data_IF_852842018046
#
_entry.id   IF_852842018046
#
_cell.length_a   1.000
_cell.length_b   1.000
_cell.length_c   1.000
_cell.angle_alpha   90.00
_cell.angle_beta   90.00
_cell.angle_gamma   90.00
#
_symmetry.space_group_name_H-M   'P 1'
#
loop_
_entity.id
_entity.type
_entity.pdbx_description
1 polymer ?
#
# COMPACT_ATOMS: atom_id res chain seq x y z
N UNK A 1 49.28 -52.10 -1.17
CA UNK A 1 48.71 -51.95 0.41
C UNK A 1 48.28 -51.85 0.87
N UNK A 2 46.92 -51.03 0.80
CA UNK A 2 46.41 -49.91 1.97
C UNK A 2 45.86 -50.43 3.29
N UNK A 3 46.82 -49.68 4.26
CA UNK A 3 46.91 -49.62 5.76
C UNK A 3 45.45 -49.39 6.03
N UNK A 4 44.50 -50.25 7.06
CA UNK A 4 43.01 -49.79 7.58
C UNK A 4 43.40 -48.35 8.55
N UNK A 5 42.88 -47.49 8.03
CA UNK A 5 42.50 -45.89 8.88
C UNK A 5 42.07 -46.48 10.45
N UNK A 6 42.77 -46.38 11.17
CA UNK A 6 42.34 -46.68 12.79
C UNK A 6 40.93 -45.25 12.94
N UNK A 7 40.01 -46.34 13.63
CA UNK A 7 38.14 -45.94 13.81
C UNK A 7 38.00 -45.17 14.62
N UNK A 8 39.37 -44.44 15.19
CA UNK A 8 39.95 -42.96 16.09
C UNK A 8 39.71 -41.73 15.13
N UNK A 9 39.75 -41.96 13.91
CA UNK A 9 40.32 -40.92 12.80
C UNK A 9 39.26 -40.39 11.91
N UNK A 10 38.42 -41.64 11.86
CA UNK A 10 36.62 -41.38 11.39
C UNK A 10 36.01 -40.57 12.66
N UNK A 11 35.96 -40.82 13.75
CA UNK A 11 35.54 -39.84 14.85
C UNK A 11 35.90 -38.54 14.97
N UNK A 12 37.43 -38.64 14.91
CA UNK A 12 37.27 -37.05 15.24
C UNK A 12 37.02 -36.35 13.45
N UNK A 13 36.94 -36.98 12.33
CA UNK A 13 36.49 -36.96 10.95
C UNK A 13 35.05 -36.54 11.26
N UNK A 14 34.57 -37.21 11.84
CA UNK A 14 32.73 -36.84 11.90
C UNK A 14 32.60 -35.72 13.09
N UNK A 15 33.50 -35.38 14.09
CA UNK A 15 33.96 -34.70 14.90
C UNK A 15 33.54 -33.41 14.71
N UNK A 16 34.82 -32.88 13.63
CA UNK A 16 34.91 -32.25 13.01
C UNK A 16 34.47 -31.51 11.84
N UNK A 17 33.52 -32.63 10.74
CA UNK A 17 32.67 -32.50 10.00
C UNK A 17 31.30 -31.78 10.93
N UNK A 18 30.63 -32.20 11.95
CA UNK A 18 29.57 -31.73 12.85
C UNK A 18 29.98 -30.04 12.94
N UNK A 19 31.09 -29.95 13.63
CA UNK A 19 31.38 -28.41 13.73
C UNK A 19 31.41 -27.72 12.69
N UNK A 20 31.92 -27.84 11.45
CA UNK A 20 31.80 -27.34 10.28
C UNK A 20 30.00 -26.97 9.97
N UNK A 21 29.17 -27.98 10.23
CA UNK A 21 27.96 -28.10 10.01
C UNK A 21 26.95 -26.51 10.64
N UNK A 22 27.70 -26.82 11.90
CA UNK A 22 26.75 -25.65 12.82
C UNK A 22 27.23 -24.64 12.28
N UNK A 23 28.40 -23.68 11.94
CA UNK A 23 28.89 -22.69 11.56
C UNK A 23 27.89 -22.09 10.46
N UNK A 24 28.16 -22.78 9.73
CA UNK A 24 27.30 -22.77 8.22
C UNK A 24 25.65 -22.93 8.19
N UNK A 25 24.84 -23.23 9.28
CA UNK A 25 23.67 -23.37 9.76
C UNK A 25 23.62 -22.26 10.53
N UNK A 26 24.60 -21.09 11.40
CA UNK A 26 24.21 -20.35 12.07
C UNK A 26 24.48 -18.91 11.23
N UNK A 27 25.29 -18.92 10.54
CA UNK A 27 25.44 -17.83 8.74
C UNK A 27 24.45 -17.80 8.24
N UNK A 28 23.57 -19.04 7.55
CA UNK A 28 22.12 -19.49 7.58
C UNK A 28 21.09 -18.61 7.98
N UNK A 29 20.78 -18.99 9.06
CA UNK A 29 20.27 -18.23 10.18
C UNK A 29 19.51 -16.95 10.59
N UNK A 30 21.19 -16.45 10.81
CA UNK A 30 21.17 -15.11 10.48
C UNK A 30 20.75 -14.25 9.74
N UNK A 31 20.92 -15.22 8.42
CA UNK A 31 20.44 -13.88 6.90
C UNK A 31 18.81 -13.87 6.77
N UNK A 32 18.08 -15.24 7.67
CA UNK A 32 16.78 -15.30 7.37
C UNK A 32 15.99 -14.44 8.01
N UNK A 33 16.78 -14.38 9.50
CA UNK A 33 16.39 -13.77 10.10
C UNK A 33 16.34 -12.11 10.33
N UNK A 34 17.70 -11.64 9.37
CA UNK A 34 17.29 -10.57 9.03
C UNK A 34 16.67 -10.05 7.48
N UNK A 35 16.37 -10.94 6.49
CA UNK A 35 15.47 -11.12 5.46
C UNK A 35 14.05 -10.88 6.40
N UNK A 36 13.43 -11.59 7.17
CA UNK A 36 12.32 -11.76 8.37
C UNK A 36 12.04 -10.30 8.97
N UNK A 37 13.25 -9.34 9.54
CA UNK A 37 12.97 -8.84 10.09
C UNK A 37 12.80 -7.21 9.31
N UNK A 38 13.31 -7.41 8.32
CA UNK A 38 12.75 -6.55 6.80
C UNK A 38 11.50 -6.58 6.15
N UNK A 39 11.21 -8.13 6.33
CA UNK A 39 9.60 -7.75 6.25
C UNK A 39 8.58 -7.45 7.08
N UNK A 40 9.15 -7.53 8.06
CA UNK A 40 8.33 -7.04 9.36
C UNK A 40 7.91 -5.87 9.03
N UNK A 41 8.96 -5.21 9.21
CA UNK A 41 9.68 -3.77 9.47
C UNK A 41 8.44 -3.17 8.06
N UNK A 42 8.38 -3.67 6.78
CA UNK A 42 7.70 -3.13 5.70
C UNK A 42 6.10 -3.69 6.06
N UNK A 43 5.73 -4.14 6.35
CA UNK A 43 4.62 -4.95 6.83
C UNK A 43 3.66 -3.96 8.06
N UNK A 44 4.65 -3.76 9.40
CA UNK A 44 4.44 -2.54 9.99
C UNK A 44 3.72 -1.37 9.47
N UNK A 45 5.07 -0.56 8.97
CA UNK A 45 4.88 0.73 8.34
C UNK A 45 4.17 0.88 7.27
N UNK A 46 3.07 -0.61 6.65
CA UNK A 46 2.05 -0.49 5.42
C UNK A 46 0.82 -0.58 6.75
N UNK A 47 0.83 -0.82 7.71
CA UNK A 47 -0.47 -0.90 8.49
C UNK A 47 -0.27 0.65 9.03
N UNK A 48 0.74 1.61 9.90
CA UNK A 48 0.41 2.68 10.22
C UNK A 48 0.12 3.61 9.17
N UNK A 49 0.21 3.81 8.02
CA UNK A 49 0.50 4.55 6.54
C UNK A 49 -1.36 3.88 6.62
N UNK A 50 -1.86 3.34 6.40
CA UNK A 50 -3.22 2.54 6.79
C UNK A 50 -3.57 3.34 7.82
N UNK A 51 -3.48 3.04 8.91
CA UNK A 51 -4.37 4.08 9.91
C UNK A 51 -3.93 5.61 9.82
N UNK A 52 -3.21 6.20 9.38
CA UNK A 52 -2.95 7.68 9.51
C UNK A 52 -3.84 7.74 8.15
N UNK A 53 -3.89 7.51 6.77
CA UNK A 53 -5.22 7.57 5.26
C UNK A 53 -6.57 7.51 6.60
N UNK A 54 -6.58 6.41 7.31
CA UNK A 54 -7.78 6.35 7.65
C UNK A 54 -8.36 7.32 8.69
N UNK A 55 -7.30 7.59 9.26
CA UNK A 55 -7.52 9.01 10.56
C UNK A 55 -7.56 10.24 9.73
N UNK A 56 -7.35 10.23 8.25
CA UNK A 56 -7.38 11.16 7.63
C UNK A 56 -8.78 11.72 6.53
N UNK A 57 -9.40 10.31 6.35
CA UNK A 57 -10.58 10.13 5.72
C UNK A 57 -11.60 10.69 6.51
N UNK A 58 -11.39 9.91 7.60
CA UNK A 58 -12.96 9.84 8.84
C UNK A 58 -12.80 11.63 9.18
N UNK A 59 -11.30 12.50 9.06
CA UNK A 59 -11.66 13.69 9.49
C UNK A 59 -12.28 14.84 8.19
N UNK A 60 -11.83 14.11 6.74
CA UNK A 60 -12.36 14.36 5.83
C UNK A 60 -13.86 14.61 5.36
N UNK A 61 -14.30 13.08 5.74
CA UNK A 61 -15.74 12.93 5.94
C UNK A 61 -16.37 13.40 7.11
N UNK A 62 -16.11 13.70 8.40
CA UNK A 62 -16.76 14.77 9.21
C UNK A 62 -16.61 15.92 8.91
N UNK A 63 -15.65 16.54 8.43
CA UNK A 63 -15.99 18.26 7.63
C UNK A 63 -16.66 18.38 6.54
N UNK A 64 -16.71 17.18 5.74
CA UNK A 64 -17.64 17.31 4.53
C UNK A 64 -19.45 17.06 5.13
N UNK A 65 -19.49 16.73 6.01
CA UNK A 65 -20.73 16.52 6.92
C UNK A 65 -21.04 17.88 7.54
N UNK A 66 -19.67 18.28 8.08
CA UNK A 66 -20.17 19.99 8.59
C UNK A 66 -20.10 21.06 7.86
N UNK A 67 -19.59 21.11 6.93
CA UNK A 67 -19.49 22.43 5.82
C UNK A 67 -20.82 22.66 5.18
N UNK A 68 -21.22 23.57 5.20
CA UNK A 68 -22.27 23.87 4.91
C UNK A 68 -22.11 25.27 3.73
N UNK A 69 -21.36 25.26 3.16
CA UNK A 69 -20.56 26.02 1.97
C UNK A 69 -20.23 25.42 0.79
N UNK A 70 -20.96 25.34 -0.16
CA UNK A 70 -20.66 24.38 -1.28
C UNK A 70 -19.13 24.76 -1.76
N UNK A 71 -18.56 25.74 -1.84
CA UNK A 71 -17.26 25.50 -2.32
C UNK A 71 -16.50 25.11 -1.29
N UNK A 72 -16.35 24.86 -0.04
CA UNK A 72 -15.94 24.03 0.81
C UNK A 72 -16.20 22.26 0.41
N UNK A 73 -17.40 22.19 0.36
CA UNK A 73 -17.75 20.97 0.22
C UNK A 73 -17.49 20.21 -0.97
N UNK A 74 -16.78 21.18 -2.48
CA UNK A 74 -16.11 20.77 -3.30
C UNK A 74 -14.98 20.43 -3.11
N UNK A 75 -13.81 21.44 -2.59
CA UNK A 75 -12.52 21.04 -1.84
C UNK A 75 -12.49 19.73 -1.23
N UNK A 76 -13.34 19.38 0.18
CA UNK A 76 -13.55 18.15 0.40
C UNK A 76 -13.78 17.00 -0.17
N UNK A 77 -14.19 17.17 -0.90
CA UNK A 77 -14.84 16.18 -2.35
C UNK A 77 -13.37 15.55 -3.24
N UNK A 78 -12.74 17.03 -3.10
CA UNK A 78 -11.58 17.01 -3.96
C UNK A 78 -10.10 16.06 -3.21
N UNK A 79 -10.47 16.23 -1.86
CA UNK A 79 -9.00 15.85 -1.36
C UNK A 79 -9.50 14.27 -0.87
N UNK A 80 -11.11 14.05 -0.96
CA UNK A 80 -11.68 12.31 -0.57
C UNK A 80 -11.13 11.81 -2.03
N UNK A 81 -11.43 12.47 -3.22
CA UNK A 81 -11.38 11.74 -4.43
C UNK A 81 -9.21 11.87 -4.28
N UNK A 82 -8.55 12.50 -4.00
CA UNK A 82 -7.34 12.35 -4.09
C UNK A 82 -6.34 11.41 -3.16
N UNK A 83 -7.16 11.03 -1.99
CA UNK A 83 -6.95 10.36 -1.31
C UNK A 83 -7.11 8.87 -1.71
N UNK A 84 -8.22 8.70 -2.04
CA UNK A 84 -8.84 7.10 -2.98
C UNK A 84 -8.00 6.74 -4.11
N UNK A 85 -7.44 8.14 -4.92
CA UNK A 85 -7.02 7.24 -6.28
C UNK A 85 -6.56 6.60 -6.55
N UNK A 86 -5.11 6.44 -5.30
CA UNK A 86 -4.21 5.52 -5.78
C UNK A 86 -4.79 4.19 -5.54
N UNK A 87 -5.54 3.63 -4.55
CA UNK A 87 -5.70 2.41 -4.05
C UNK A 87 -7.71 2.10 -3.40
N UNK A 88 -8.37 2.78 -3.71
CA UNK A 88 -9.72 2.63 -4.22
C UNK A 88 -10.33 3.23 -5.47
N UNK A 89 -10.52 2.68 -6.84
CA UNK A 89 -11.56 3.29 -7.57
C UNK A 89 -12.86 3.46 -7.33
N UNK A 90 -13.15 2.77 -6.65
CA UNK A 90 -15.33 3.07 -6.73
C UNK A 90 -15.51 3.99 -5.86
N UNK A 91 -14.65 4.32 -4.67
CA UNK A 91 -14.39 5.45 -3.97
C UNK A 91 -14.14 6.49 -4.67
N UNK A 92 -12.81 6.78 -5.78
CA UNK A 92 -12.77 7.80 -6.07
C UNK A 92 -13.79 8.30 -7.07
N UNK A 93 -14.09 7.57 -7.95
CA UNK A 93 -15.22 7.99 -9.02
C UNK A 93 -16.41 7.94 -7.88
N UNK A 94 -17.16 7.29 -7.00
CA UNK A 94 -18.54 8.01 -5.92
C UNK A 94 -17.74 9.39 -5.77
N UNK A 95 -16.78 9.77 -4.87
CA UNK A 95 -16.65 11.25 -4.77
C UNK A 95 -16.47 12.00 -5.49
N UNK A 96 -15.54 11.70 -6.90
CA UNK A 96 -15.64 12.65 -8.15
C UNK A 96 -17.21 13.21 -9.00
N UNK A 97 -17.71 12.33 -8.60
CA UNK A 97 -19.56 12.58 -9.48
C UNK A 97 -20.16 13.30 -7.73
N UNK A 98 -19.70 12.89 -6.57
CA UNK A 98 -20.24 13.84 -5.72
C UNK A 98 -19.73 15.51 -5.56
N UNK A 99 -18.90 15.78 -5.92
CA UNK A 99 -17.90 16.29 -6.31
C UNK A 99 -18.46 17.53 -7.54
N UNK A 100 -18.38 17.11 -8.65
CA UNK A 100 -19.44 17.43 -10.34
C UNK A 100 -20.87 17.95 -9.77
N UNK A 101 -21.68 17.49 -8.63
CA UNK A 101 -22.97 17.44 -8.37
C UNK A 101 -22.73 18.81 -7.69
N UNK A 102 -22.08 19.19 -6.45
CA UNK A 102 -21.52 20.58 -6.12
C UNK A 102 -21.05 21.18 -6.78
N UNK A 103 -20.55 21.19 -7.97
CA UNK A 103 -19.78 21.70 -8.98
C UNK A 103 -21.27 22.97 -9.67
N UNK A 104 -22.01 21.76 -9.99
CA UNK A 104 -22.97 22.02 -10.92
C UNK A 104 -24.14 22.95 -9.76
N UNK A 105 -24.17 22.68 -8.57
CA UNK A 105 -24.61 23.73 -7.48
C UNK A 105 -24.08 25.28 -7.61
N UNK A 106 -23.07 24.96 -7.29
CA UNK A 106 -22.04 26.58 -7.51
C UNK A 106 -22.47 27.30 -8.83
N UNK A 107 -22.84 26.44 -9.95
CA UNK A 107 -22.97 27.47 -11.17
C UNK A 107 -21.71 27.19 -11.98
N UNK A 108 -20.41 26.82 -11.40
CA UNK A 108 -18.88 27.53 -11.76
C UNK A 108 -18.84 25.61 -13.25
N UNK A 109 -18.56 26.36 -14.32
CA UNK A 109 -18.40 25.67 -15.40
C UNK A 109 -16.94 25.08 -15.39
N UNK A 110 -15.78 25.47 -14.42
CA UNK A 110 -14.46 25.11 -14.83
C UNK A 110 -14.50 24.10 -13.57
N UNK A 111 -15.12 24.46 -12.44
CA UNK A 111 -15.43 23.16 -11.83
C UNK A 111 -15.94 22.36 -11.62
N UNK A 112 -17.13 21.84 -13.01
CA UNK A 112 -17.77 20.93 -13.39
C UNK A 112 -16.87 20.01 -14.54
N UNK A 113 -16.10 20.69 -15.10
CA UNK A 113 -14.82 20.12 -15.74
C UNK A 113 -13.73 19.67 -15.38
N UNK A 114 -13.30 20.00 -14.25
CA UNK A 114 -12.22 19.40 -13.28
C UNK A 114 -12.98 18.59 -12.53
N UNK A 115 -13.99 17.89 -12.39
CA UNK A 115 -14.92 16.71 -11.38
C UNK A 115 -14.68 15.70 -12.64
N UNK A 116 -15.39 16.21 -13.83
CA UNK A 116 -15.41 15.43 -14.96
C UNK A 116 -13.69 14.77 -15.34
N UNK A 117 -13.10 15.56 -15.68
CA UNK A 117 -11.38 15.03 -15.70
C UNK A 117 -11.54 14.27 -14.57
N UNK A 118 -11.65 14.53 -12.94
CA UNK A 118 -11.57 13.09 -12.01
C UNK A 118 -12.43 12.22 -12.35
N UNK A 119 -13.13 12.07 -12.71
CA UNK A 119 -14.12 10.69 -13.04
C UNK A 119 -13.60 10.15 -14.76
N UNK A 120 -13.20 10.86 -15.53
CA UNK A 120 -12.69 10.24 -16.59
C UNK A 120 -11.34 9.79 -16.29
N UNK A 121 -10.31 10.26 -15.42
CA UNK A 121 -8.61 9.34 -15.00
C UNK A 121 -9.25 8.33 -14.19
N UNK A 122 -9.84 8.11 -13.55
CA UNK A 122 -10.79 6.76 -12.96
C UNK A 122 -11.15 5.94 -14.23
N UNK A 123 -12.04 6.37 -14.72
CA UNK A 123 -12.46 5.13 -15.61
C UNK A 123 -11.39 4.73 -17.03
N UNK A 124 -10.41 5.78 -16.71
CA UNK A 124 -8.92 5.53 -18.31
C UNK A 124 -8.20 4.43 -17.09
N UNK A 125 -8.02 4.74 -16.06
CA UNK A 125 -7.31 3.84 -14.70
C UNK A 125 -7.79 2.47 -14.62
N UNK A 126 -9.36 2.05 -15.34
CA UNK A 126 -9.83 0.83 -15.01
C UNK A 126 -10.18 0.45 -16.43
N UNK A 127 -10.10 1.19 -17.66
CA UNK A 127 -10.12 0.14 -18.85
C UNK A 127 -11.22 0.22 -19.08
N UNK A 128 -12.40 1.69 -18.99
CA UNK A 128 -13.46 1.74 -19.21
C UNK A 128 -13.74 2.86 -19.90
N UNK A 129 -13.06 3.05 -21.12
CA UNK A 129 -12.83 4.17 -22.42
C UNK A 129 -14.36 4.06 -22.96
N UNK A 130 -15.31 3.19 -23.07
CA UNK A 130 -16.06 3.19 -23.62
C UNK A 130 -17.13 3.76 -22.76
N UNK A 131 -17.12 4.03 -21.36
CA UNK A 131 -18.56 4.65 -20.42
C UNK A 131 -18.03 6.01 -20.25
N UNK A 132 -16.75 6.56 -21.02
CA UNK A 132 -16.93 8.00 -21.19
C UNK A 132 -17.16 8.77 -22.20
N UNK A 133 -17.74 8.19 -23.12
CA UNK A 133 -17.79 8.60 -24.78
C UNK A 133 -19.61 8.89 -24.81
#
# INVERSE_FOLDING_TARGET
MIQPVPKKVYIYVMVMLSFLCQEAYAVSSLRIDSLMNKLDSVVADRENFSRLRESHIATLKRDLKAATDDSVRYELLGNLFDTYKPYNTDSAYYYSLQRENVARKIGNPVFVANARMNQANVLSAVGMYHEAM
#
